data_IF_327134839253
#
_entry.id   IF_327134839253
#
_cell.length_a   1.000
_cell.length_b   1.000
_cell.length_c   1.000
_cell.angle_alpha   90.00
_cell.angle_beta   90.00
_cell.angle_gamma   90.00
#
_symmetry.space_group_name_H-M   'P 1'
#
loop_
_entity.id
_entity.type
_entity.pdbx_description
1 polymer ?
#
# COMPACT_ATOMS: atom_id res chain seq x y z
N UNK A 1 2.99 -8.04 15.66
CA UNK A 1 3.40 -6.72 15.47
C UNK A 1 2.64 -5.52 15.72
N UNK A 2 3.63 -4.25 15.60
CA UNK A 2 3.05 -3.05 15.65
C UNK A 2 2.10 -2.54 15.10
N UNK A 3 1.14 -1.75 15.26
CA UNK A 3 0.45 -0.71 14.00
C UNK A 3 1.28 -0.12 13.01
N UNK A 4 2.40 -0.34 12.34
CA UNK A 4 3.39 -0.22 11.71
C UNK A 4 4.04 -1.37 10.57
N UNK A 5 3.36 -2.26 11.06
CA UNK A 5 3.81 -3.53 10.40
C UNK A 5 4.99 -3.82 10.35
N UNK A 6 5.58 -3.63 11.77
CA UNK A 6 7.34 -3.54 12.01
C UNK A 6 7.84 -5.13 12.47
N UNK A 7 8.55 -5.95 12.68
CA UNK A 7 9.39 -7.18 13.07
C UNK A 7 10.35 -6.04 14.08
N UNK A 8 10.54 -7.49 14.85
CA UNK A 8 11.80 -7.49 15.64
C UNK A 8 13.15 -7.07 14.92
N UNK A 9 13.23 -7.50 13.40
CA UNK A 9 14.41 -6.81 12.93
C UNK A 9 14.12 -5.56 11.73
N UNK A 10 14.88 -4.90 12.34
CA UNK A 10 14.74 -3.23 11.74
C UNK A 10 14.81 -3.53 10.30
N UNK A 11 13.84 -2.56 9.90
CA UNK A 11 13.73 -2.54 7.91
C UNK A 11 12.97 -3.86 7.58
N UNK A 12 12.60 -4.56 8.50
CA UNK A 12 11.81 -6.09 8.13
C UNK A 12 10.33 -5.79 7.95
N UNK A 13 9.59 -5.86 6.98
CA UNK A 13 8.05 -5.62 7.59
C UNK A 13 7.24 -6.63 7.05
N UNK A 14 5.90 -6.64 7.50
CA UNK A 14 5.33 -7.47 7.46
C UNK A 14 3.62 -7.28 6.84
N UNK A 15 3.18 -8.31 5.41
CA UNK A 15 1.79 -8.06 5.49
C UNK A 15 1.62 -9.55 4.64
N UNK A 16 -0.27 -9.12 4.46
CA UNK A 16 -0.73 -10.99 3.87
C UNK A 16 -0.45 -12.24 5.37
N UNK A 17 -0.80 -12.99 5.09
CA UNK A 17 -1.05 -14.12 6.29
C UNK A 17 0.06 -14.30 7.20
N UNK A 18 1.48 -13.69 7.16
CA UNK A 18 2.41 -13.81 7.75
C UNK A 18 2.37 -12.04 8.94
N UNK A 19 1.50 -11.49 8.71
CA UNK A 19 1.46 -10.56 9.60
C UNK A 19 -0.08 -10.70 10.91
N UNK A 20 0.91 -10.46 11.68
CA UNK A 20 -0.40 -10.84 13.14
C UNK A 20 -0.30 -9.29 13.58
N UNK A 21 -1.89 -9.28 13.71
CA UNK A 21 -2.11 -7.80 14.58
C UNK A 21 -3.40 -8.12 15.44
N UNK A 22 -3.52 -7.36 16.17
CA UNK A 22 -5.14 -7.30 16.61
C UNK A 22 -6.14 -6.70 15.57
N UNK A 23 -7.71 -7.46 15.57
CA UNK A 23 -8.53 -6.72 15.01
C UNK A 23 -8.16 -7.19 13.53
N UNK A 24 -6.82 -7.85 13.16
CA UNK A 24 -6.81 -8.45 11.51
C UNK A 24 -8.18 -9.34 11.07
N UNK A 25 -8.23 -8.67 9.66
CA UNK A 25 -9.14 -9.96 8.74
C UNK A 25 -8.39 -10.71 8.01
N UNK A 26 -8.58 -12.09 8.48
CA UNK A 26 -7.86 -13.25 7.42
C UNK A 26 -8.60 -13.28 6.18
N UNK A 27 -7.98 -12.38 5.46
CA UNK A 27 -8.82 -12.34 4.02
C UNK A 27 -7.90 -11.33 3.03
N UNK A 28 -7.94 -11.64 1.67
CA UNK A 28 -7.72 -11.22 0.48
C UNK A 28 -7.47 -9.56 1.36
N UNK A 29 -9.09 -8.97 1.48
CA UNK A 29 -9.57 -7.99 1.95
C UNK A 29 -8.26 -6.92 2.95
N UNK A 30 -7.83 -8.12 3.94
CA UNK A 30 -7.35 -7.63 5.04
C UNK A 30 -5.80 -7.58 4.74
N UNK A 31 -5.58 -8.37 3.98
CA UNK A 31 -3.98 -8.36 3.42
C UNK A 31 -3.76 -7.23 2.47
N UNK A 32 -4.65 -6.40 1.71
CA UNK A 32 -4.77 -5.25 1.06
C UNK A 32 -3.73 -3.66 2.23
N UNK A 33 -4.64 -4.02 2.95
CA UNK A 33 -5.02 -3.33 4.46
C UNK A 33 -3.35 -3.26 5.27
N UNK A 34 -3.25 -4.39 4.83
CA UNK A 34 -1.36 -4.86 5.54
C UNK A 34 -0.32 -4.12 4.59
N UNK A 35 -0.70 -4.53 3.55
CA UNK A 35 0.41 -4.07 2.76
C UNK A 35 0.75 -2.87 2.37
N UNK A 36 -0.59 -2.14 2.29
CA UNK A 36 -0.41 -0.10 2.75
C UNK A 36 -0.05 -0.07 4.18
N UNK A 37 -0.05 -0.36 4.85
CA UNK A 37 0.57 -0.03 6.04
C UNK A 37 2.33 -0.38 6.03
N UNK A 38 2.78 -1.81 5.48
CA UNK A 38 4.12 -2.06 5.67
C UNK A 38 4.79 -1.33 4.65
N UNK A 39 4.32 -0.98 3.31
CA UNK A 39 4.57 -0.22 2.29
C UNK A 39 5.56 0.96 2.67
N UNK A 40 4.21 1.73 3.32
CA UNK A 40 4.41 2.97 3.82
C UNK A 40 4.85 3.44 4.86
N UNK A 41 5.32 2.28 5.96
CA UNK A 41 6.48 1.80 7.01
C UNK A 41 7.41 1.61 6.44
N UNK A 42 7.85 1.07 5.65
CA UNK A 42 9.38 1.03 4.90
C UNK A 42 9.66 2.11 3.95
N UNK A 43 8.48 3.02 3.24
CA UNK A 43 9.85 4.00 2.95
C UNK A 43 9.59 5.25 3.56
N UNK A 44 9.20 5.11 4.87
CA UNK A 44 9.86 5.93 5.81
C UNK A 44 11.00 5.68 6.76
N UNK A 45 10.95 4.19 6.89
CA UNK A 45 12.29 3.89 7.49
C UNK A 45 13.56 4.05 5.93
N UNK A 46 13.49 4.11 4.82
CA UNK A 46 14.16 4.68 4.09
C UNK A 46 14.72 5.74 3.82
N UNK A 47 13.31 6.79 3.93
CA UNK A 47 13.36 8.06 4.09
C UNK A 47 12.42 8.70 5.09
N UNK A 48 13.23 9.17 6.28
CA UNK A 48 12.61 10.09 7.49
C UNK A 48 11.55 10.82 6.92
N UNK A 49 12.46 11.55 6.14
CA UNK A 49 11.43 13.38 5.47
C UNK A 49 10.17 12.53 4.34
N UNK A 50 10.07 11.18 4.33
CA UNK A 50 9.13 11.32 3.16
C UNK A 50 7.47 11.60 4.21
N UNK A 51 6.59 11.33 3.14
CA UNK A 51 5.16 11.78 3.99
C UNK A 51 4.78 10.25 4.32
N UNK A 52 3.85 10.22 5.49
CA UNK A 52 3.20 9.13 6.09
C UNK A 52 2.48 8.08 5.41
N UNK A 53 1.96 8.33 4.10
CA UNK A 53 1.37 7.76 3.55
C UNK A 53 1.46 8.74 2.25
N UNK A 54 1.02 7.48 1.24
CA UNK A 54 1.83 7.37 -0.18
C UNK A 54 -0.10 8.26 -0.74
N UNK A 55 0.42 9.32 -1.53
CA UNK A 55 -0.68 10.10 -2.74
C UNK A 55 -1.56 9.19 -3.22
N UNK A 56 -3.17 9.34 -2.57
CA UNK A 56 -3.88 8.89 -3.48
C UNK A 56 -3.72 8.77 -4.98
N UNK A 57 -4.11 7.49 -5.36
CA UNK A 57 -4.24 7.40 -7.24
C UNK A 57 -4.40 8.07 -7.94
N UNK A 58 -5.92 8.40 -7.86
CA UNK A 58 -6.85 9.71 -8.79
C UNK A 58 -5.59 10.51 -8.67
N UNK A 59 -5.37 11.34 -7.68
CA UNK A 59 -4.41 12.86 -8.29
C UNK A 59 -2.97 12.55 -8.15
N UNK A 60 -2.14 11.24 -8.53
CA UNK A 60 -0.76 10.94 -8.32
C UNK A 60 -0.43 11.22 -9.45
N UNK A 61 0.80 11.95 -9.82
CA UNK A 61 1.14 11.97 -11.08
C UNK A 61 2.22 11.03 -11.54
N UNK A 62 2.58 10.26 -11.23
CA UNK A 62 3.08 8.87 -11.58
C UNK A 62 1.52 7.97 -12.55
N UNK A 63 0.82 7.95 -12.10
CA UNK A 63 -0.69 7.79 -13.04
C UNK A 63 -0.84 8.68 -13.95
N UNK A 64 -0.72 10.25 -14.24
CA UNK A 64 -1.20 10.73 -15.15
C UNK A 64 -1.84 10.34 -16.59
N UNK A 65 -0.58 9.88 -17.15
CA UNK A 65 -0.69 9.20 -18.27
C UNK A 65 -1.63 7.61 -18.30
N UNK A 66 -1.19 6.99 -17.51
CA UNK A 66 -2.10 6.02 -17.56
C UNK A 66 -3.59 6.23 -17.29
N UNK A 67 -4.11 6.78 -16.57
CA UNK A 67 -5.56 7.28 -16.48
C UNK A 67 -5.89 8.06 -17.53
N UNK A 68 -5.07 8.38 -18.70
CA UNK A 68 -5.49 9.52 -19.71
C UNK A 68 -5.51 8.11 -20.47
N UNK A 69 -4.66 7.38 -20.77
CA UNK A 69 -4.86 6.23 -21.69
C UNK A 69 -6.30 5.51 -21.60
N UNK A 70 -6.65 4.86 -20.09
CA UNK A 70 -7.62 4.41 -19.73
C UNK A 70 -9.11 5.11 -20.20
N UNK A 71 -9.29 6.38 -20.09
CA UNK A 71 -10.34 6.91 -20.48
C UNK A 71 -10.53 7.24 -22.00
N UNK A 72 -9.79 7.05 -23.03
CA UNK A 72 -9.47 7.27 -24.17
C UNK A 72 -9.66 5.54 -24.56
N UNK A 73 -9.96 4.82 -23.66
CA UNK A 73 -9.94 3.46 -24.30
C UNK A 73 -12.07 3.34 -24.77
N UNK A 74 -11.96 2.89 -26.02
CA UNK A 74 -13.57 2.49 -26.67
C UNK A 74 -13.54 1.72 -25.72
N UNK A 75 -15.10 1.23 -24.76
CA UNK A 75 -15.91 0.94 -23.83
C UNK A 75 -16.08 -0.39 -25.31
N UNK A 76 -15.48 -1.77 -24.74
CA UNK A 76 -16.31 -2.77 -25.37
C UNK A 76 -17.48 -2.73 -24.75
N UNK A 77 -18.81 -2.15 -25.17
CA UNK A 77 -20.23 -2.49 -24.90
C UNK A 77 -20.24 -3.49 -25.17
N UNK A 78 -20.37 -4.50 -24.59
CA UNK A 78 -21.23 -6.08 -24.84
C UNK A 78 -22.80 -5.54 -24.70
#
# INVERSE_FOLDING_TARGET
>A
MNQLAETSVPGIFTAGDCAVREGKVRLIAGAFIDAIVAVNSAKKFLEPAAAGMAYVSSHNELFREKNRALHNKPTSSS
#
